data_IF_788910237916
#
_entry.id   IF_788910237916
#
_cell.length_a   1.000
_cell.length_b   1.000
_cell.length_c   1.000
_cell.angle_alpha   90.00
_cell.angle_beta   90.00
_cell.angle_gamma   90.00
#
_symmetry.space_group_name_H-M   'P 1'
#
loop_
_entity.id
_entity.type
_entity.pdbx_description
1 polymer ?
#
# COMPACT_ATOMS: atom_id res chain seq x y z
N UNK A 1 12.57 -9.01 -34.24
CA UNK A 1 11.76 -8.25 -33.62
C UNK A 1 10.33 -8.71 -33.41
N UNK A 2 10.11 -9.58 -34.00
CA UNK A 2 8.95 -9.92 -33.35
C UNK A 2 8.32 -10.67 -32.03
N UNK A 3 9.81 -11.54 -31.80
CA UNK A 3 9.61 -12.38 -30.64
C UNK A 3 9.83 -11.09 -29.32
N UNK A 4 11.12 -10.14 -29.78
CA UNK A 4 10.94 -8.85 -28.44
C UNK A 4 9.94 -8.17 -28.22
N UNK A 5 9.35 -7.91 -29.25
CA UNK A 5 7.73 -7.34 -28.88
C UNK A 5 6.76 -7.92 -28.03
N UNK A 6 6.95 -9.50 -28.49
CA UNK A 6 5.87 -10.21 -28.15
C UNK A 6 6.31 -10.66 -26.25
N UNK A 7 7.45 -10.57 -25.68
CA UNK A 7 8.63 -11.47 -24.80
C UNK A 7 7.90 -9.41 -23.75
N UNK A 8 8.24 -8.34 -24.14
CA UNK A 8 8.15 -7.38 -23.77
C UNK A 8 6.39 -7.00 -23.55
N UNK A 9 5.41 -6.88 -24.17
CA UNK A 9 4.35 -7.27 -24.14
C UNK A 9 3.85 -8.13 -23.11
N UNK A 10 4.03 -9.19 -22.83
CA UNK A 10 4.03 -10.16 -21.97
C UNK A 10 4.45 -9.50 -20.47
N UNK A 11 5.50 -9.44 -20.24
CA UNK A 11 6.62 -8.97 -19.45
C UNK A 11 5.61 -7.98 -18.31
N UNK A 12 5.49 -6.68 -19.54
CA UNK A 12 4.62 -5.26 -19.09
C UNK A 12 3.32 -5.74 -18.79
N UNK A 13 2.65 -6.99 -19.18
CA UNK A 13 0.94 -7.10 -18.85
C UNK A 13 1.24 -7.70 -17.41
N UNK A 14 1.53 -8.99 -17.39
CA UNK A 14 1.79 -9.98 -16.46
C UNK A 14 2.58 -10.08 -15.33
N UNK A 15 3.68 -8.91 -15.77
CA UNK A 15 4.71 -9.45 -14.64
C UNK A 15 5.08 -8.43 -13.99
N UNK A 16 5.17 -7.13 -14.27
CA UNK A 16 5.39 -5.74 -14.02
C UNK A 16 4.66 -5.19 -14.29
N UNK A 17 4.58 -3.88 -13.35
CA UNK A 17 3.64 -2.75 -13.82
C UNK A 17 4.34 -1.20 -13.11
N UNK A 18 4.81 -0.26 -14.30
CA UNK A 18 5.23 0.92 -14.01
C UNK A 18 4.58 1.86 -13.61
N UNK A 19 4.99 2.53 -11.96
CA UNK A 19 3.98 3.64 -12.03
C UNK A 19 4.91 4.56 -11.22
N UNK A 20 4.20 5.93 -11.74
CA UNK A 20 4.39 7.24 -11.63
C UNK A 20 3.90 7.64 -9.74
N UNK A 21 4.26 8.19 -9.32
CA UNK A 21 3.82 8.25 -7.96
C UNK A 21 3.50 9.93 -7.87
N UNK A 22 2.21 10.51 -8.14
CA UNK A 22 1.91 11.94 -8.08
C UNK A 22 1.68 12.35 -6.67
N UNK A 23 1.71 11.75 -5.61
CA UNK A 23 1.48 12.29 -4.15
C UNK A 23 2.67 11.60 -3.17
N UNK A 24 2.46 12.78 -2.29
CA UNK A 24 3.19 12.43 -0.82
C UNK A 24 2.84 11.39 0.18
N UNK A 25 2.05 10.65 -0.08
CA UNK A 25 1.01 9.80 1.01
C UNK A 25 2.14 8.81 1.43
N UNK A 26 3.02 8.58 0.55
CA UNK A 26 4.77 7.40 1.14
C UNK A 26 5.37 8.01 1.38
N UNK A 27 5.34 9.37 1.50
CA UNK A 27 6.92 9.21 2.21
C UNK A 27 7.23 9.23 3.47
N UNK A 28 8.46 9.40 3.73
CA UNK A 28 9.65 9.79 2.75
C UNK A 28 10.27 8.53 2.19
N UNK A 29 9.48 7.27 2.38
CA UNK A 29 9.98 5.94 1.56
C UNK A 29 9.77 6.31 -0.19
N UNK A 30 8.52 6.66 -0.40
CA UNK A 30 8.83 7.01 -1.70
C UNK A 30 7.66 8.39 -1.65
N UNK A 31 8.72 8.94 -2.17
CA UNK A 31 8.07 10.49 -2.85
C UNK A 31 7.48 11.69 -3.97
N UNK A 32 6.74 12.53 -4.44
CA UNK A 32 6.16 12.69 -5.51
C UNK A 32 7.35 12.81 -6.52
N UNK A 33 6.45 12.19 -7.98
CA UNK A 33 7.34 12.35 -8.82
C UNK A 33 8.28 10.93 -9.04
N UNK A 34 8.48 10.01 -7.76
CA UNK A 34 9.10 8.83 -8.21
C UNK A 34 8.48 7.71 -9.07
N UNK A 35 9.53 6.92 -9.78
CA UNK A 35 8.62 6.15 -10.52
C UNK A 35 9.53 4.47 -9.59
N UNK A 36 8.69 3.92 -10.17
CA UNK A 36 8.65 2.62 -9.27
C UNK A 36 8.06 1.30 -10.15
N UNK A 37 8.68 -0.27 -10.18
CA UNK A 37 7.98 -0.79 -10.49
C UNK A 37 7.66 -1.85 -9.56
N UNK A 38 6.80 -2.09 -9.72
CA UNK A 38 6.06 -3.20 -8.98
C UNK A 38 5.65 -4.76 -9.45
N UNK A 39 5.77 -6.00 -8.96
CA UNK A 39 5.29 -6.87 -9.06
C UNK A 39 4.35 -7.62 -9.41
N UNK A 40 3.90 -7.75 -10.09
CA UNK A 40 2.38 -8.51 -10.80
C UNK A 40 2.36 -10.02 -9.74
N UNK A 41 3.07 -10.92 -10.07
CA UNK A 41 2.54 -12.10 -9.76
C UNK A 41 3.43 -12.38 -8.42
N UNK A 42 3.50 -11.47 -7.35
CA UNK A 42 4.18 -10.87 -6.08
C UNK A 42 3.18 -12.39 -5.00
N UNK A 43 2.03 -12.35 -5.54
CA UNK A 43 0.96 -12.91 -4.41
C UNK A 43 0.46 -14.27 -5.22
N UNK A 44 1.15 -14.88 -6.36
CA UNK A 44 0.37 -15.66 -6.64
C UNK A 44 0.45 -17.18 -5.89
N UNK A 45 1.72 -17.04 -5.22
CA UNK A 45 1.92 -18.47 -4.02
C UNK A 45 2.07 -17.93 -2.59
N UNK A 46 1.57 -17.00 -2.24
CA UNK A 46 2.17 -16.41 -1.03
C UNK A 46 0.95 -15.22 -0.86
N UNK A 47 0.89 -15.05 0.56
CA UNK A 47 -0.24 -14.23 0.79
C UNK A 47 0.63 -12.85 0.82
N UNK A 48 -0.10 -11.08 0.82
CA UNK A 48 0.44 -10.10 1.13
C UNK A 48 0.99 -10.17 2.87
N UNK A 49 1.58 -9.94 3.05
CA UNK A 49 2.01 -9.78 4.51
C UNK A 49 1.74 -8.03 4.99
N UNK A 50 1.85 -7.59 6.46
CA UNK A 50 2.03 -7.05 6.83
C UNK A 50 3.23 -6.11 6.47
N UNK A 51 3.39 -4.83 6.50
CA UNK A 51 5.04 -4.26 5.95
C UNK A 51 4.41 -4.05 4.29
N UNK A 52 4.30 -5.17 3.61
CA UNK A 52 4.53 -5.08 2.42
C UNK A 52 3.93 -3.60 1.95
N UNK A 53 4.39 -2.82 0.64
CA UNK A 53 3.64 -1.72 -0.04
C UNK A 53 3.41 -2.29 -0.88
N UNK A 54 1.84 -2.10 -1.48
CA UNK A 54 1.24 -2.60 -2.49
C UNK A 54 1.00 -1.33 -3.42
N UNK A 55 0.36 -1.65 -4.44
CA UNK A 55 -0.72 -1.20 -5.58
C UNK A 55 -1.65 -1.53 -5.89
N UNK A 56 -2.35 -1.10 -5.61
CA UNK A 56 -3.83 -1.67 -6.24
C UNK A 56 -5.17 -0.51 -6.41
N UNK A 57 -6.15 -0.72 -6.77
CA UNK A 57 -7.47 -0.37 -7.26
C UNK A 57 -8.49 -0.15 -6.64
N UNK A 58 -8.85 0.20 -6.13
CA UNK A 58 -9.78 0.55 -4.79
C UNK A 58 -10.85 2.00 -5.30
N UNK A 59 -11.56 2.09 -4.20
CA UNK A 59 -12.86 3.09 -4.67
C UNK A 59 -12.88 3.82 -2.97
N UNK A 60 -13.06 4.22 -2.54
CA UNK A 60 -12.22 5.24 -1.46
C UNK A 60 -13.74 5.98 -0.71
N UNK A 61 -14.60 6.24 -1.74
CA UNK A 61 -15.95 7.15 -1.50
C UNK A 61 -17.09 6.33 -2.26
N UNK A 62 -18.45 6.89 -1.93
CA UNK A 62 -19.35 6.65 -2.75
C UNK A 62 -19.25 7.88 -4.06
N UNK A 63 -18.78 8.42 -4.08
CA UNK A 63 -18.81 9.60 -4.89
C UNK A 63 -17.81 9.91 -6.10
N UNK A 64 -16.88 8.77 -5.75
CA UNK A 64 -15.43 8.81 -6.56
C UNK A 64 -15.35 7.57 -7.36
N UNK A 65 -14.73 7.10 -8.60
CA UNK A 65 -14.35 6.53 -9.01
C UNK A 65 -13.24 5.43 -8.37
N UNK A 66 -13.23 4.35 -9.03
CA UNK A 66 -12.11 3.43 -8.73
C UNK A 66 -11.25 4.16 -9.16
N UNK A 67 -9.46 3.71 -8.12
CA UNK A 67 -8.31 5.25 -8.11
C UNK A 67 -7.06 3.80 -8.31
N UNK A 68 -6.32 4.13 -8.46
CA UNK A 68 -4.79 3.18 -8.56
C UNK A 68 -4.19 4.01 -7.15
N UNK A 69 -4.07 3.27 -6.21
CA UNK A 69 -3.43 3.85 -5.00
C UNK A 69 -1.56 2.89 -4.95
N UNK A 70 -1.09 3.58 -3.97
CA UNK A 70 0.00 2.98 -3.21
C UNK A 70 -0.20 2.97 -1.36
N UNK A 71 0.01 1.89 -1.17
CA UNK A 71 -0.32 2.17 0.62
C UNK A 71 0.75 1.04 1.49
N UNK A 72 0.99 1.16 2.39
CA UNK A 72 1.32 -0.13 3.27
C UNK A 72 0.37 -0.94 4.15
N UNK A 73 0.46 -2.30 3.84
CA UNK A 73 -0.40 -3.28 4.86
C UNK A 73 -0.06 -3.16 5.87
N UNK A 74 -0.90 -2.65 6.90
CA UNK A 74 -1.09 -2.55 7.95
C UNK A 74 -1.69 -3.96 9.07
N UNK A 75 -2.72 -4.12 8.72
CA UNK A 75 -3.75 -4.92 9.01
C UNK A 75 -4.41 -5.84 8.18
N UNK A 76 -4.01 -7.26 9.09
CA UNK A 76 -3.98 -8.41 8.01
C UNK A 76 -5.16 -9.15 8.35
N UNK A 77 -5.89 -9.73 7.77
CA UNK A 77 -7.40 -10.30 7.75
C UNK A 77 -7.78 -11.46 8.92
N UNK A 78 -8.66 -10.47 10.30
CA UNK A 78 -8.95 -10.47 11.39
C UNK A 78 -8.21 -9.83 12.59
N UNK A 79 -7.28 -8.95 11.99
CA UNK A 79 -6.82 -8.02 12.87
C UNK A 79 -7.60 -6.88 13.45
N UNK A 80 -7.64 -6.28 14.88
CA UNK A 80 -8.52 -5.35 14.96
C UNK A 80 -7.20 -4.12 15.51
N UNK A 81 -7.42 -2.69 14.65
CA UNK A 81 -6.33 -2.00 14.75
C UNK A 81 -6.88 -0.65 15.82
N UNK A 82 -6.30 -0.27 16.49
CA UNK A 82 -6.56 1.18 17.11
C UNK A 82 -4.93 1.52 17.00
N UNK A 83 -5.63 3.53 17.28
CA UNK A 83 -4.19 4.28 17.31
C UNK A 83 -5.00 5.01 18.08
N UNK A 84 -4.26 5.34 19.30
CA UNK A 84 -3.66 6.25 20.67
C UNK A 84 -2.64 6.47 20.83
N UNK A 85 -2.57 7.51 20.80
CA UNK A 85 -0.93 7.95 21.70
C UNK A 85 0.10 7.65 20.72
N UNK A 86 -0.54 8.04 19.33
CA UNK A 86 0.48 8.14 18.44
C UNK A 86 0.84 6.65 17.82
N UNK A 87 0.49 6.09 18.66
CA UNK A 87 1.04 4.48 18.37
C UNK A 87 -0.30 3.81 17.76
N UNK A 88 0.70 2.47 16.70
CA UNK A 88 -0.72 1.56 16.05
C UNK A 88 -0.80 0.10 17.21
N UNK A 89 -1.90 -0.07 17.36
CA UNK A 89 -2.16 -1.36 18.42
C UNK A 89 -2.95 -1.94 17.14
N UNK A 90 -2.07 -3.75 17.40
CA UNK A 90 -3.05 -4.56 16.50
C UNK A 90 -3.27 -5.35 17.27
N UNK A 91 -4.51 -5.94 17.99
CA UNK A 91 -5.10 -7.01 18.47
C UNK A 91 -4.58 -6.50 20.10
N UNK A 92 -4.62 -5.15 20.22
CA UNK A 92 -4.40 -4.56 21.38
C UNK A 92 -2.79 -4.66 22.14
N UNK A 93 -1.55 -5.33 21.29
CA UNK A 93 -0.52 -5.29 20.96
C UNK A 93 0.26 -4.01 20.19
N UNK A 94 1.27 -3.58 20.82
CA UNK A 94 1.97 -2.36 19.96
C UNK A 94 2.79 -2.54 19.01
N UNK A 95 2.53 -2.24 17.77
CA UNK A 95 2.95 -2.25 16.42
C UNK A 95 4.45 -1.24 16.80
N UNK A 96 5.43 -1.39 16.59
CA UNK A 96 6.46 -0.52 16.18
C UNK A 96 6.65 -0.94 14.94
N UNK A 97 6.24 0.64 14.54
CA UNK A 97 6.79 0.98 12.96
C UNK A 97 7.97 1.20 12.72
N UNK A 98 9.45 0.77 12.45
CA UNK A 98 10.86 0.93 12.32
C UNK A 98 11.07 1.71 10.89
N UNK A 99 10.60 1.45 9.92
CA UNK A 99 10.20 2.43 8.73
C UNK A 99 10.01 3.85 8.61
N UNK A 100 8.77 4.23 9.89
CA UNK A 100 8.78 5.71 10.44
C UNK A 100 9.81 6.45 10.77
N UNK A 101 9.56 7.52 10.48
CA UNK A 101 10.81 8.91 10.71
C UNK A 101 10.26 9.23 12.39
N UNK A 102 11.00 9.54 13.20
CA UNK A 102 10.49 9.71 14.77
C UNK A 102 9.39 10.94 14.99
N UNK A 103 8.66 11.13 15.50
CA UNK A 103 7.51 12.11 15.70
C UNK A 103 6.72 11.92 15.03
N UNK A 104 6.54 10.90 14.33
CA UNK A 104 5.39 11.04 13.41
C UNK A 104 3.81 11.26 14.43
N UNK A 105 2.99 12.24 13.73
CA UNK A 105 1.68 12.31 14.35
C UNK A 105 0.76 11.76 13.61
N UNK A 106 -0.31 11.03 14.68
CA UNK A 106 -1.37 10.39 13.62
C UNK A 106 -2.61 10.45 14.97
N UNK A 107 -3.74 10.87 14.33
CA UNK A 107 -4.97 10.98 15.04
C UNK A 107 -5.36 9.65 15.29
N UNK A 108 -6.34 9.78 16.49
CA UNK A 108 -6.62 8.30 17.32
C UNK A 108 -7.53 8.04 16.11
N UNK A 109 -7.59 6.55 16.61
CA UNK A 109 -8.83 5.76 15.18
C UNK A 109 -8.69 4.19 15.64
N UNK A 110 -9.98 3.74 15.93
CA UNK A 110 -10.75 2.58 16.39
C UNK A 110 -11.26 2.45 16.90
N UNK A 111 -10.77 1.09 17.68
CA UNK A 111 -10.67 -0.08 17.27
C UNK A 111 -11.27 -0.54 16.14
N UNK A 112 -10.61 -1.08 15.20
CA UNK A 112 -11.50 -1.47 13.74
C UNK A 112 -11.37 -2.76 13.38
N UNK A 113 -12.27 -3.76 13.62
CA UNK A 113 -11.76 -5.03 12.97
C UNK A 113 -12.03 -5.58 11.59
N UNK A 114 -10.41 -5.49 11.05
CA UNK A 114 -10.14 -6.09 9.32
C UNK A 114 -11.09 -7.48 8.99
N UNK A 115 -11.82 -7.18 7.99
CA UNK A 115 -12.90 -8.70 7.63
C UNK A 115 -11.68 -9.67 7.22
N UNK A 116 -12.43 -11.02 7.33
CA UNK A 116 -11.69 -12.05 7.09
C UNK A 116 -10.79 -12.20 5.56
N UNK A 117 -11.51 -11.35 4.66
CA UNK A 117 -10.86 -11.53 3.23
C UNK A 117 -10.05 -9.83 3.01
N UNK A 118 -9.82 -8.80 3.70
CA UNK A 118 -9.19 -7.64 3.37
C UNK A 118 -8.41 -7.01 4.18
N UNK A 119 -7.77 -6.41 4.26
CA UNK A 119 -6.49 -5.93 4.46
C UNK A 119 -6.68 -4.17 4.80
N UNK A 120 -6.41 -3.37 5.64
CA UNK A 120 -6.28 -2.31 6.00
C UNK A 120 -4.89 -1.63 5.96
N UNK A 121 -4.97 -0.94 5.66
CA UNK A 121 -3.49 0.18 4.77
C UNK A 121 -3.72 1.30 4.82
N UNK A 122 -2.51 2.04 5.06
CA UNK A 122 -2.17 3.35 5.59
C UNK A 122 -0.83 3.91 4.96
N UNK A 123 -0.57 5.31 4.66
CA UNK A 123 0.05 5.70 4.00
C UNK A 123 1.38 5.80 5.14
N UNK A 124 2.78 5.66 4.42
CA UNK A 124 3.86 6.13 5.37
C UNK A 124 3.94 7.59 6.29
N UNK A 125 3.78 8.36 5.03
CA UNK A 125 2.95 9.95 5.81
C UNK A 125 1.84 10.07 6.40
N UNK A 126 1.79 9.77 7.59
CA UNK A 126 0.79 9.50 8.62
C UNK A 126 -0.37 10.66 8.91
N UNK A 127 0.56 12.16 8.69
CA UNK A 127 -0.12 13.15 8.94
C UNK A 127 -0.99 13.68 7.68
N UNK A 128 -0.25 13.29 6.94
CA UNK A 128 -1.14 13.66 5.70
C UNK A 128 -1.75 12.86 4.44
N UNK A 129 -2.00 11.50 4.76
CA UNK A 129 -2.05 10.33 4.05
C UNK A 129 -3.76 10.24 3.90
N UNK A 130 -4.38 10.41 3.10
CA UNK A 130 -5.75 10.25 2.77
C UNK A 130 -5.88 8.27 2.63
N UNK A 131 -6.09 7.97 3.26
CA UNK A 131 -5.91 6.11 4.01
C UNK A 131 -6.91 5.30 4.47
N UNK A 132 -6.89 4.41 4.58
CA UNK A 132 -8.07 3.63 5.69
C UNK A 132 -8.53 4.23 6.40
N UNK A 133 -8.05 4.73 7.54
CA UNK A 133 -8.54 5.53 8.39
C UNK A 133 -9.42 6.52 8.04
N UNK A 134 -9.72 6.93 7.16
CA UNK A 134 -10.67 8.22 6.58
C UNK A 134 -11.31 7.88 5.33
N UNK A 135 -10.98 6.97 4.72
CA UNK A 135 -12.32 6.45 3.64
C UNK A 135 -13.63 5.82 4.03
N UNK A 136 -14.49 5.71 3.53
CA UNK A 136 -15.93 5.47 3.87
C UNK A 136 -15.91 3.53 3.75
N UNK A 137 -15.37 3.29 2.23
CA UNK A 137 -14.52 1.87 2.10
C UNK A 137 -13.18 1.61 2.78
N UNK A 138 -13.12 1.14 3.82
CA UNK A 138 -11.45 1.02 4.69
C UNK A 138 -10.80 -0.13 4.13
N UNK A 139 -11.60 -1.57 3.48
CA UNK A 139 -11.16 -2.77 3.42
C UNK A 139 -10.56 -2.74 1.96
N UNK A 140 -9.09 -3.14 1.66
CA UNK A 140 -8.98 -3.43 0.35
C UNK A 140 -8.69 -5.07 0.02
N UNK A 141 -9.38 -5.57 -0.57
CA UNK A 141 -9.39 -7.11 -0.87
C UNK A 141 -8.44 -7.20 -1.64
N UNK A 142 -8.01 -8.82 -1.68
CA UNK A 142 -7.02 -9.59 -2.50
C UNK A 142 -7.20 -9.05 -3.77
N UNK A 143 -8.60 -9.06 -4.59
CA UNK A 143 -8.78 -8.99 -5.74
C UNK A 143 -8.09 -7.25 -6.09
N UNK A 144 -8.47 -6.21 -5.46
CA UNK A 144 -7.98 -5.21 -5.79
C UNK A 144 -6.38 -5.02 -5.94
N UNK A 145 -5.53 -5.80 -5.25
CA UNK A 145 -4.19 -5.63 -5.32
C UNK A 145 -3.76 -6.27 -6.76
N UNK A 146 -3.15 -5.16 -7.34
CA UNK A 146 -2.25 -5.17 -8.69
C UNK A 146 -0.73 -5.63 -8.70
N UNK A 147 0.37 -4.84 -7.50
CA UNK A 147 0.95 -5.81 -7.62
C UNK A 147 1.82 -5.46 -6.03
N UNK A 148 2.74 -5.93 -5.59
CA UNK A 148 3.70 -5.51 -4.72
C UNK A 148 4.51 -4.43 -5.30
N UNK A 149 5.23 -3.32 -4.62
CA UNK A 149 5.89 -2.61 -4.79
C UNK A 149 7.41 -3.32 -4.71
N UNK A 150 8.35 -2.89 -5.63
CA UNK A 150 9.87 -3.80 -5.57
C UNK A 150 10.69 -2.97 -5.95
N UNK A 151 10.75 -1.85 -6.61
CA UNK A 151 11.97 -1.17 -6.64
C UNK A 151 11.58 0.12 -6.87
N UNK A 152 11.87 1.57 -6.55
CA UNK A 152 12.59 2.93 -7.52
C UNK A 152 13.55 2.76 -8.08
N UNK A 153 13.35 3.30 -9.08
CA UNK A 153 14.61 3.52 -10.09
C UNK A 153 14.67 4.75 -10.64
N UNK A 154 13.58 6.07 -10.33
CA UNK A 154 13.98 7.07 -10.44
C UNK A 154 12.91 7.86 -8.88
N UNK A 155 13.82 9.14 -8.78
CA UNK A 155 15.67 9.76 -9.23
C UNK A 155 16.77 8.63 -9.04
N UNK A 156 16.30 7.88 -8.32
CA UNK A 156 17.50 6.98 -7.78
C UNK A 156 16.81 5.76 -7.49
N UNK A 157 18.03 4.98 -7.13
CA UNK A 157 17.55 3.26 -6.81
C UNK A 157 17.49 3.07 -5.72
N UNK A 158 16.51 2.46 -5.30
CA UNK A 158 15.97 1.95 -4.37
C UNK A 158 15.19 0.75 -4.41
N UNK A 159 15.36 -0.34 -3.70
CA UNK A 159 14.36 -1.64 -3.32
C UNK A 159 13.40 -1.94 -1.92
N UNK A 160 12.48 -1.97 -2.28
CA UNK A 160 11.29 -1.68 -0.57
C UNK A 160 11.01 -3.38 -0.14
#
# INVERSE_FOLDING_TARGET
VATAVLIYIVVSRFVVINANIPTRSMAPLIESEDRLMGFRMAYLFTEPKRGDVIIFRHKCYDDEEEQLLIKRIIGLPGDTIQITDNMVYINDIPYEETYLPDGVYMNSFGPYKVPENAYFVMGDNRTISNDARSWTYKDVTSDEIVARAWFKYYPHWEVF
#
